data_IF_448360565521
#
_entry.id   IF_448360565521
#
_cell.length_a   1.000
_cell.length_b   1.000
_cell.length_c   1.000
_cell.angle_alpha   90.00
_cell.angle_beta   90.00
_cell.angle_gamma   90.00
#
_symmetry.space_group_name_H-M   'P 1'
#
loop_
_entity.id
_entity.type
_entity.pdbx_description
1 polymer ?
#
# COMPACT_ATOMS: atom_id res chain seq x y z
N UNK A 1 23.69 7.74 29.39
CA UNK A 1 22.33 8.26 29.70
C UNK A 1 22.05 9.64 28.70
N UNK A 2 21.28 9.60 28.17
CA UNK A 2 20.83 10.52 27.31
C UNK A 2 19.62 11.57 28.03
N UNK A 3 19.47 12.63 28.13
CA UNK A 3 19.23 13.76 28.62
C UNK A 3 17.74 13.63 28.36
N UNK A 4 17.21 13.68 29.47
CA UNK A 4 15.75 13.63 29.35
C UNK A 4 15.00 14.90 28.81
N UNK A 5 14.96 14.56 27.09
CA UNK A 5 14.24 15.61 26.44
C UNK A 5 12.38 16.42 27.40
N UNK A 6 12.82 17.56 27.45
CA UNK A 6 12.24 17.91 28.38
C UNK A 6 10.95 18.52 27.32
N UNK A 7 9.56 17.93 27.74
CA UNK A 7 8.68 18.31 26.81
C UNK A 7 7.99 19.64 26.63
N UNK A 8 8.40 20.54 25.14
CA UNK A 8 7.88 21.86 25.51
C UNK A 8 6.79 22.07 25.56
N UNK A 9 5.90 23.25 26.11
CA UNK A 9 4.82 23.31 26.31
C UNK A 9 3.72 22.69 24.85
N UNK A 10 4.46 22.94 23.56
CA UNK A 10 3.13 23.03 22.40
C UNK A 10 3.67 21.19 22.15
N UNK A 11 4.34 20.61 22.70
CA UNK A 11 4.25 18.90 22.49
C UNK A 11 3.30 18.31 23.41
N UNK A 12 2.91 18.89 24.69
CA UNK A 12 1.70 18.63 25.76
C UNK A 12 0.08 18.57 24.67
N UNK A 13 0.25 20.07 23.94
CA UNK A 13 -0.98 20.47 23.59
C UNK A 13 -1.19 19.32 22.31
N UNK A 14 -0.01 19.04 21.73
CA UNK A 14 0.16 18.14 20.45
C UNK A 14 -0.73 17.14 20.92
N UNK A 15 -0.21 15.95 21.94
CA UNK A 15 -0.59 15.03 22.66
C UNK A 15 -1.94 14.87 22.96
N UNK A 16 -2.59 15.59 23.76
CA UNK A 16 -3.77 16.52 24.08
C UNK A 16 -4.81 15.77 22.88
N UNK A 17 -4.17 16.68 21.91
CA UNK A 17 -5.40 17.02 20.49
C UNK A 17 -5.20 15.23 20.14
N UNK A 18 -4.25 14.36 20.01
CA UNK A 18 -4.02 13.54 19.80
C UNK A 18 -4.96 12.51 20.33
N UNK A 19 -4.99 12.62 21.77
CA UNK A 19 -5.53 11.53 22.29
C UNK A 19 -6.94 11.88 22.57
N UNK A 20 -7.90 13.09 22.24
CA UNK A 20 -8.64 13.32 22.14
C UNK A 20 -9.68 12.63 21.31
N UNK A 21 -9.00 13.04 20.21
CA UNK A 21 -9.12 11.99 18.48
C UNK A 21 -9.21 10.80 18.83
N UNK A 22 -8.20 10.37 19.28
CA UNK A 22 -8.21 8.74 19.49
C UNK A 22 -9.24 8.16 20.40
N UNK A 23 -9.52 9.11 21.68
CA UNK A 23 -10.60 8.41 22.29
C UNK A 23 -12.18 8.35 21.44
N UNK A 24 -12.26 9.80 20.62
CA UNK A 24 -13.58 9.30 19.95
C UNK A 24 -13.20 8.66 18.59
N UNK A 25 -12.69 8.17 18.14
CA UNK A 25 -11.99 6.81 17.47
C UNK A 25 -12.69 5.66 17.97
N UNK A 26 -12.35 5.36 19.20
CA UNK A 26 -12.50 4.62 19.69
C UNK A 26 -13.83 4.11 20.89
N UNK A 27 -14.10 5.11 20.09
CA UNK A 27 -15.66 5.09 20.87
C UNK A 27 -16.70 4.67 19.79
N UNK A 28 -16.20 4.74 18.75
CA UNK A 28 -16.69 4.60 17.38
C UNK A 28 -16.22 3.39 17.00
N UNK A 29 -15.03 3.00 17.26
CA UNK A 29 -14.58 1.75 17.12
C UNK A 29 -15.72 0.52 18.07
N UNK A 30 -16.03 0.90 19.61
CA UNK A 30 -16.24 0.27 20.22
C UNK A 30 -17.80 -0.27 19.80
N UNK A 31 -18.39 0.50 19.67
CA UNK A 31 -19.57 0.61 19.06
C UNK A 31 -19.89 -0.34 17.34
N UNK A 32 -18.70 -0.56 16.87
CA UNK A 32 -19.43 -0.74 16.11
C UNK A 32 -19.13 -2.70 16.10
N UNK A 33 -20.11 -3.14 14.87
CA UNK A 33 -20.03 -4.66 14.94
C UNK A 33 -18.61 -5.07 14.32
N UNK A 34 -18.69 -6.40 14.51
CA UNK A 34 -17.96 -7.26 13.93
C UNK A 34 -17.33 -7.13 12.38
N UNK A 35 -18.77 -6.86 12.05
CA UNK A 35 -19.06 -7.05 9.89
C UNK A 35 -18.22 -5.80 9.75
N UNK A 36 -18.68 -4.64 10.42
CA UNK A 36 -17.97 -3.71 10.28
C UNK A 36 -16.55 -2.94 10.63
N UNK A 37 -15.83 -4.04 11.53
CA UNK A 37 -14.57 -3.34 12.22
C UNK A 37 -14.03 -4.45 10.69
N UNK A 38 -14.22 -5.46 10.23
CA UNK A 38 -13.49 -6.41 9.67
C UNK A 38 -14.39 -7.13 8.71
N UNK A 39 -15.49 -7.90 8.95
CA UNK A 39 -16.49 -8.65 8.00
C UNK A 39 -16.16 -7.69 6.78
N UNK A 40 -16.68 -6.87 6.31
CA UNK A 40 -16.63 -6.10 5.06
C UNK A 40 -15.30 -6.71 4.42
N UNK A 41 -14.54 -6.06 4.72
CA UNK A 41 -13.19 -6.37 3.83
C UNK A 41 -12.65 -7.94 4.09
N UNK A 42 -13.14 -8.52 4.77
CA UNK A 42 -12.58 -9.73 4.54
C UNK A 42 -13.54 -10.66 3.57
N UNK A 43 -14.81 -10.14 3.34
CA UNK A 43 -15.61 -10.77 2.34
C UNK A 43 -15.09 -10.01 0.89
N UNK A 44 -14.72 -9.16 0.71
CA UNK A 44 -14.00 -8.24 -0.36
C UNK A 44 -13.12 -9.38 -0.70
N UNK A 45 -12.19 -9.84 0.11
CA UNK A 45 -10.98 -10.45 -0.17
C UNK A 45 -11.02 -11.82 -0.09
N UNK A 46 -12.12 -12.27 0.15
CA UNK A 46 -13.13 -13.67 0.24
C UNK A 46 -13.42 -14.13 -1.54
N UNK A 47 -14.17 -12.74 -2.07
CA UNK A 47 -14.80 -12.66 -2.96
C UNK A 47 -14.30 -12.56 -4.18
N UNK A 48 -12.80 -11.81 -4.24
CA UNK A 48 -11.72 -12.08 -5.18
C UNK A 48 -11.39 -13.27 -4.99
N UNK A 49 -10.85 -13.90 -4.23
CA UNK A 49 -10.43 -15.33 -4.12
C UNK A 49 -11.19 -16.18 -5.43
N UNK A 50 -12.57 -16.53 -4.57
CA UNK A 50 -13.47 -16.95 -5.74
C UNK A 50 -13.67 -16.33 -7.09
N UNK A 51 -13.12 -15.52 -7.12
CA UNK A 51 -14.05 -14.96 -8.79
C UNK A 51 -12.76 -15.31 -9.67
N UNK A 52 -11.52 -15.69 -8.87
CA UNK A 52 -10.44 -16.17 -9.45
C UNK A 52 -10.63 -17.41 -10.58
N UNK A 53 -11.02 -18.68 -10.15
CA UNK A 53 -11.68 -19.83 -11.20
C UNK A 53 -12.42 -19.12 -12.22
N UNK A 54 -13.55 -17.74 -12.17
CA UNK A 54 -13.97 -17.44 -12.93
C UNK A 54 -13.11 -16.90 -14.48
N UNK A 55 -11.97 -16.00 -13.97
CA UNK A 55 -11.05 -15.05 -14.46
C UNK A 55 -10.13 -15.75 -15.27
N UNK A 56 -9.87 -17.20 -14.82
CA UNK A 56 -8.73 -18.01 -15.97
C UNK A 56 -10.01 -18.64 -16.48
N UNK A 57 -11.04 -19.29 -16.57
CA UNK A 57 -12.23 -19.69 -17.30
C UNK A 57 -12.31 -18.78 -18.78
N UNK A 58 -12.61 -17.91 -18.14
CA UNK A 58 -12.17 -17.25 -19.03
C UNK A 58 -11.53 -16.79 -20.60
N UNK A 59 -10.19 -17.02 -20.45
CA UNK A 59 -9.12 -16.42 -21.10
C UNK A 59 -9.27 -18.06 -21.86
N UNK A 60 -9.93 -19.33 -21.57
CA UNK A 60 -10.13 -20.32 -22.75
C UNK A 60 -10.76 -19.62 -23.81
N UNK A 61 -12.16 -18.96 -24.03
CA UNK A 61 -12.77 -18.44 -25.03
C UNK A 61 -12.22 -17.83 -26.03
N UNK A 62 -12.33 -18.53 -27.46
CA UNK A 62 -11.77 -18.02 -28.48
C UNK A 62 -12.71 -16.42 -28.85
N UNK A 63 -12.87 -15.56 -27.82
CA UNK A 63 -13.51 -14.34 -27.90
C UNK A 63 -12.68 -13.01 -27.55
N UNK A 64 -12.94 -12.33 -28.03
CA UNK A 64 -11.78 -10.96 -27.41
C UNK A 64 -12.36 -10.22 -26.21
N UNK A 65 -14.10 -9.96 -26.32
CA UNK A 65 -14.29 -9.43 -24.80
C UNK A 65 -14.50 -10.63 -23.92
N UNK A 66 -14.36 -12.30 -23.88
CA UNK A 66 -14.10 -12.79 -22.82
C UNK A 66 -12.82 -12.76 -22.28
N UNK A 67 -12.11 -12.93 -23.37
CA UNK A 67 -10.33 -12.64 -22.87
C UNK A 67 -9.79 -11.64 -21.80
N UNK A 68 -10.71 -10.20 -22.38
CA UNK A 68 -10.71 -8.97 -21.71
C UNK A 68 -10.97 -9.19 -20.41
N UNK A 69 -12.93 -9.47 -20.29
CA UNK A 69 -13.07 -9.98 -19.29
C UNK A 69 -12.30 -10.63 -18.10
N UNK A 70 -11.59 -11.92 -18.58
CA UNK A 70 -11.04 -12.77 -17.63
C UNK A 70 -9.47 -12.01 -17.79
N UNK A 71 -8.59 -11.43 -18.39
CA UNK A 71 -7.75 -10.26 -17.89
C UNK A 71 -8.19 -9.28 -16.80
N UNK A 72 -9.45 -8.88 -17.26
CA UNK A 72 -9.67 -7.75 -16.27
C UNK A 72 -10.15 -8.23 -14.63
N UNK A 73 -10.87 -9.46 -14.58
CA UNK A 73 -11.06 -10.19 -13.20
C UNK A 73 -9.58 -10.29 -12.71
N UNK A 74 -9.31 -11.19 -13.13
CA UNK A 74 -7.82 -11.50 -12.83
C UNK A 74 -6.72 -10.04 -12.05
N UNK A 75 -6.81 -9.16 -12.90
CA UNK A 75 -5.88 -8.17 -12.88
C UNK A 75 -6.44 -7.48 -11.34
N UNK A 76 -8.11 -7.06 -11.62
CA UNK A 76 -8.44 -7.03 -10.03
C UNK A 76 -8.47 -7.76 -8.91
N UNK A 77 -8.62 -8.99 -9.18
CA UNK A 77 -8.48 -10.00 -8.28
C UNK A 77 -7.00 -9.76 -7.96
N UNK A 78 -5.84 -9.97 -8.52
CA UNK A 78 -4.18 -9.56 -8.22
C UNK A 78 -4.52 -8.44 -7.34
N UNK A 79 -4.99 -7.15 -7.57
CA UNK A 79 -4.39 -6.12 -6.89
C UNK A 79 -5.45 -5.86 -5.79
N UNK A 80 -6.77 -6.61 -5.53
CA UNK A 80 -7.24 -6.91 -4.40
C UNK A 80 -6.47 -7.83 -3.40
N UNK A 81 -5.66 -8.52 -3.71
CA UNK A 81 -5.13 -9.46 -2.91
C UNK A 81 -3.75 -9.09 -2.43
N UNK A 82 -2.95 -8.17 -3.63
CA UNK A 82 -1.70 -8.00 -3.38
C UNK A 82 -1.22 -6.62 -2.49
N UNK A 83 -2.61 -5.70 -2.88
CA UNK A 83 -2.62 -4.39 -2.37
C UNK A 83 -3.09 -4.31 -0.94
N UNK A 84 -4.29 -4.47 -1.36
CA UNK A 84 -5.44 -4.50 0.06
C UNK A 84 -5.31 -5.26 1.07
N UNK A 85 -5.20 -6.53 0.84
CA UNK A 85 -4.85 -7.80 1.44
C UNK A 85 -3.64 -7.77 1.87
N UNK A 86 -2.74 -7.25 1.33
CA UNK A 86 -1.17 -7.35 2.20
C UNK A 86 -1.18 -6.29 2.67
N UNK A 87 -1.89 -5.06 2.73
CA UNK A 87 -1.39 -3.71 3.40
C UNK A 87 -2.59 -3.87 4.99
N UNK A 88 -3.76 -4.46 4.42
CA UNK A 88 -4.76 -4.85 5.77
C UNK A 88 -4.11 -5.60 6.61
N UNK A 89 -3.12 -6.82 5.98
CA UNK A 89 -2.42 -7.92 7.13
C UNK A 89 -1.07 -7.71 7.50
N UNK A 90 -0.85 -6.40 6.94
CA UNK A 90 0.93 -5.90 7.60
C UNK A 90 0.22 -5.40 8.87
N UNK A 91 -1.28 -4.53 8.73
CA UNK A 91 -0.99 -3.68 9.75
C UNK A 91 -2.21 -4.74 11.06
N UNK A 92 -2.28 -5.69 10.15
CA UNK A 92 -3.29 -6.82 11.25
C UNK A 92 -4.83 -6.66 11.41
N UNK A 93 -5.41 -5.80 10.68
CA UNK A 93 -6.78 -5.48 10.39
C UNK A 93 -7.47 -6.48 10.07
N UNK A 94 -7.11 -7.48 10.05
CA UNK A 94 -7.90 -9.02 9.17
C UNK A 94 -8.64 -9.82 10.42
N UNK A 95 -8.01 -9.73 11.36
CA UNK A 95 -8.05 -10.37 12.39
C UNK A 95 -7.55 -9.80 14.16
N UNK A 96 -8.31 -10.20 14.96
CA UNK A 96 -7.96 -10.19 16.63
C UNK A 96 -6.26 -10.88 16.58
N UNK A 97 -6.66 -12.02 16.49
CA UNK A 97 -5.62 -13.25 16.59
C UNK A 97 -4.38 -13.13 16.06
N UNK A 98 -3.14 -12.67 17.04
CA UNK A 98 -2.17 -12.29 16.79
C UNK A 98 -1.41 -13.81 15.67
N UNK A 99 -1.56 -15.08 16.10
CA UNK A 99 -1.25 -15.96 15.31
C UNK A 99 -1.74 -16.37 14.12
N UNK A 100 -3.05 -15.80 13.52
CA UNK A 100 -3.45 -16.15 12.48
C UNK A 100 -3.34 -14.30 11.81
N UNK A 101 -2.93 -13.10 12.40
CA UNK A 101 -2.68 -11.94 11.71
C UNK A 101 -1.18 -12.73 11.29
N UNK A 102 -0.54 -13.53 12.18
CA UNK A 102 0.77 -13.71 10.88
C UNK A 102 0.88 -14.63 10.13
N UNK A 103 -0.07 -15.16 10.25
CA UNK A 103 -0.22 -16.28 8.75
C UNK A 103 -1.01 -15.71 7.72
N UNK A 104 -1.79 -14.63 7.90
CA UNK A 104 -2.68 -14.18 6.93
C UNK A 104 -1.27 -13.12 5.82
N UNK A 105 -0.56 -12.84 7.01
CA UNK A 105 0.40 -11.65 6.60
C UNK A 105 1.56 -12.61 5.54
N UNK A 106 1.81 -13.54 6.33
CA UNK A 106 3.01 -14.52 5.29
C UNK A 106 1.83 -14.89 3.87
N UNK A 107 1.10 -14.68 4.12
CA UNK A 107 0.41 -15.74 2.53
C UNK A 107 -0.35 -14.41 1.75
N UNK A 108 -0.50 -13.13 2.01
CA UNK A 108 -0.95 -12.16 1.34
C UNK A 108 0.81 -11.62 1.03
N UNK A 109 1.40 -11.20 2.26
CA UNK A 109 2.92 -10.45 1.53
C UNK A 109 3.92 -11.02 0.62
N UNK A 110 3.94 -12.94 1.09
CA UNK A 110 5.21 -13.68 0.90
C UNK A 110 4.26 -14.58 -0.79
N UNK A 111 3.05 -14.90 -0.74
CA UNK A 111 2.57 -15.77 -1.71
C UNK A 111 1.37 -15.17 -2.51
N UNK A 112 1.18 -14.15 -2.34
CA UNK A 112 0.19 -13.23 -3.21
C UNK A 112 1.23 -11.94 -3.99
N UNK A 113 1.76 -11.54 -2.75
CA UNK A 113 2.66 -10.33 -3.13
C UNK A 113 4.16 -10.20 -3.95
N UNK A 114 4.74 -11.40 -3.51
CA UNK A 114 5.95 -12.48 -3.78
C UNK A 114 6.80 -11.21 -3.22
N UNK A 115 6.89 -10.52 -1.76
CA UNK A 115 7.68 -10.18 -1.25
C UNK A 115 7.98 -10.09 0.33
N UNK A 116 9.09 -10.29 0.44
CA UNK A 116 9.16 -10.87 2.31
C UNK A 116 8.53 -9.71 3.19
N UNK A 117 7.88 -10.71 4.15
CA UNK A 117 6.83 -10.09 4.89
C UNK A 117 7.35 -9.66 6.39
N UNK A 118 8.17 -10.26 6.84
CA UNK A 118 9.40 -9.13 7.76
C UNK A 118 9.75 -7.50 7.44
N UNK A 119 9.97 -7.55 6.36
CA UNK A 119 10.95 -6.33 5.55
C UNK A 119 9.44 -6.01 5.66
N UNK A 120 8.91 -6.15 4.56
CA UNK A 120 7.42 -4.97 4.25
C UNK A 120 6.64 -4.46 5.09
N UNK A 121 6.89 -5.22 6.68
CA UNK A 121 5.97 -4.75 7.69
C UNK A 121 7.02 -3.87 8.36
N UNK A 122 8.38 -3.85 8.18
CA UNK A 122 9.29 -2.96 8.98
C UNK A 122 9.20 -1.81 8.18
N UNK A 123 9.48 -1.97 7.13
CA UNK A 123 9.28 -0.66 5.85
C UNK A 123 7.82 -0.04 6.25
N UNK A 124 6.88 -0.65 5.82
CA UNK A 124 5.61 0.31 5.95
C UNK A 124 5.37 0.77 7.46
N UNK A 125 5.07 -0.13 8.32
CA UNK A 125 4.48 0.10 9.26
C UNK A 125 5.74 1.00 10.41
N UNK A 126 6.49 0.40 10.72
CA UNK A 126 7.70 1.29 11.61
C UNK A 126 8.47 2.35 10.75
N UNK A 127 8.80 2.58 9.35
CA UNK A 127 9.54 3.21 8.98
C UNK A 127 8.58 4.10 8.03
N UNK A 128 7.63 4.40 6.98
CA UNK A 128 6.73 4.59 6.62
C UNK A 128 5.73 5.71 7.56
N UNK A 129 5.23 4.82 8.51
CA UNK A 129 4.15 5.36 9.22
C UNK A 129 5.25 6.00 10.68
N UNK A 130 5.95 5.83 10.91
CA UNK A 130 6.68 5.59 11.71
C UNK A 130 7.25 7.39 11.79
N UNK A 131 7.63 7.71 10.55
CA UNK A 131 8.24 8.93 10.06
C UNK A 131 7.84 10.23 9.04
N UNK A 132 6.89 9.32 8.51
CA UNK A 132 5.87 9.95 7.61
C UNK A 132 6.32 11.68 7.31
N UNK A 133 6.81 11.85 5.63
CA UNK A 133 7.42 12.60 5.52
C UNK A 133 8.54 13.46 6.20
N UNK A 134 10.15 12.35 7.07
CA UNK A 134 11.03 12.57 7.71
C UNK A 134 12.28 12.14 6.64
N UNK A 135 12.36 13.22 6.17
CA UNK A 135 14.47 13.00 5.18
C UNK A 135 14.84 11.84 5.79
N UNK A 136 15.38 11.21 5.29
CA UNK A 136 16.33 9.88 5.51
C UNK A 136 15.49 8.91 6.11
N UNK A 137 14.23 9.06 6.37
CA UNK A 137 13.63 7.81 7.33
C UNK A 137 12.66 7.13 6.20
N UNK A 138 11.27 8.41 6.46
CA UNK A 138 9.53 7.94 5.75
C UNK A 138 9.60 7.99 4.92
N UNK A 139 10.26 6.57 4.10
CA UNK A 139 9.93 6.14 2.42
C UNK A 139 8.62 6.39 2.13
N UNK A 140 8.19 7.48 1.92
CA UNK A 140 7.05 7.67 0.67
C UNK A 140 6.80 6.74 -0.27
N UNK A 141 7.91 5.63 -0.79
CA UNK A 141 7.62 4.72 -1.80
C UNK A 141 8.46 3.69 -2.62
N UNK A 142 8.61 2.56 -1.52
CA UNK A 142 9.48 1.51 -2.09
C UNK A 142 10.11 1.63 -3.83
N UNK A 143 9.10 2.30 -4.57
CA UNK A 143 9.48 2.34 -5.88
C UNK A 143 10.06 3.46 -6.50
N UNK A 144 10.34 4.66 -5.48
CA UNK A 144 11.20 6.00 -6.29
C UNK A 144 12.51 5.21 -6.46
N UNK A 145 12.25 5.94 -7.89
CA UNK A 145 13.89 5.99 -8.87
C UNK A 145 14.40 7.05 -9.55
N UNK A 146 15.59 7.73 -8.82
CA UNK A 146 15.66 9.32 -9.36
C UNK A 146 16.17 9.34 -10.05
N UNK A 147 16.52 8.47 -10.75
CA UNK A 147 17.31 8.40 -12.25
C UNK A 147 16.62 8.50 -13.95
N UNK A 148 15.06 7.95 -12.81
CA UNK A 148 14.79 7.58 -14.25
C UNK A 148 13.80 9.43 -14.52
N UNK A 149 13.58 9.78 -15.55
CA UNK A 149 13.02 10.78 -16.66
C UNK A 149 11.33 10.45 -15.70
N UNK A 150 10.96 11.90 -16.14
CA UNK A 150 9.39 11.83 -15.50
C UNK A 150 8.41 11.06 -16.91
N UNK A 151 8.51 11.01 -17.37
CA UNK A 151 7.87 9.90 -18.74
C UNK A 151 8.24 8.35 -18.67
N UNK A 152 9.58 8.28 -18.49
CA UNK A 152 10.07 6.96 -18.25
C UNK A 152 8.89 6.30 -16.92
N UNK A 153 9.44 7.08 -15.49
CA UNK A 153 8.71 6.85 -14.56
C UNK A 153 7.42 6.56 -14.24
N UNK A 154 6.78 7.65 -15.00
CA UNK A 154 5.04 7.89 -14.53
C UNK A 154 4.42 7.08 -15.57
N UNK A 155 4.86 6.36 -16.91
CA UNK A 155 4.21 5.57 -18.13
C UNK A 155 4.70 4.12 -18.21
N UNK A 156 6.63 4.14 -18.32
CA UNK A 156 6.63 2.79 -18.61
C UNK A 156 7.18 2.04 -17.00
N UNK A 157 7.99 2.74 -15.92
CA UNK A 157 8.18 2.04 -14.97
C UNK A 157 7.05 1.34 -14.31
N UNK A 158 5.59 1.88 -13.79
CA UNK A 158 5.03 1.05 -13.52
C UNK A 158 4.40 -0.64 -14.48
N UNK A 159 4.76 -0.94 -15.84
CA UNK A 159 3.99 -1.90 -16.43
C UNK A 159 5.51 -3.00 -16.55
N UNK A 160 6.77 -2.53 -14.89
CA UNK A 160 8.14 -3.47 -14.86
C UNK A 160 7.86 -3.75 -13.94
N UNK A 161 7.07 -3.59 -12.80
CA UNK A 161 6.30 -3.62 -11.63
C UNK A 161 6.26 -5.48 -11.09
N UNK A 162 5.44 -5.86 -11.87
CA UNK A 162 5.33 -7.28 -11.96
C UNK A 162 6.65 -8.43 -11.63
N UNK A 163 7.65 -7.88 -12.65
CA UNK A 163 8.66 -8.31 -12.69
C UNK A 163 9.80 -7.70 -11.49
N UNK A 164 9.81 -6.57 -11.22
CA UNK A 164 10.21 -5.91 -10.21
C UNK A 164 10.68 -6.48 -8.92
N UNK A 165 9.15 -6.54 -8.57
CA UNK A 165 8.91 -6.80 -7.28
C UNK A 165 9.88 -8.18 -6.57
N UNK A 166 9.14 -9.35 -7.49
CA UNK A 166 10.25 -10.62 -7.00
C UNK A 166 11.74 -10.84 -7.29
N UNK A 167 12.29 -9.63 -8.00
CA UNK A 167 14.07 -9.56 -7.85
C UNK A 167 14.37 -8.61 -6.71
N UNK A 168 13.36 -7.34 -6.58
CA UNK A 168 13.77 -6.83 -5.22
C UNK A 168 13.67 -7.56 -3.99
N UNK A 169 12.60 -8.50 -4.09
CA UNK A 169 12.40 -9.50 -2.90
C UNK A 169 13.85 -10.03 -2.42
N UNK A 170 14.60 -11.18 -3.44
CA UNK A 170 15.50 -11.64 -3.46
C UNK A 170 16.77 -10.99 -3.32
N UNK A 171 17.01 -9.71 -3.53
CA UNK A 171 18.08 -8.93 -3.12
C UNK A 171 17.38 -8.62 -1.41
N UNK A 172 16.11 -8.23 -0.78
CA UNK A 172 16.23 -8.21 0.43
C UNK A 172 16.55 -9.53 1.09
N UNK A 173 16.35 -10.55 0.68
CA UNK A 173 16.89 -11.98 1.35
C UNK A 173 17.90 -12.10 1.58
N UNK A 174 19.27 -11.69 0.51
CA UNK A 174 20.44 -11.51 0.75
C UNK A 174 20.94 -11.34 2.52
N UNK A 175 20.03 -9.90 3.00
CA UNK A 175 20.33 -9.57 4.27
C UNK A 175 19.99 -10.50 5.34
N UNK A 176 18.83 -11.86 5.02
CA UNK A 176 17.94 -12.32 6.19
C UNK A 176 18.81 -13.77 6.36
N UNK A 177 18.54 -13.81 7.80
CA UNK A 177 18.71 -15.69 7.93
C UNK A 177 18.48 -16.13 6.93
N UNK A 178 19.51 -17.29 6.48
CA UNK A 178 19.41 -18.44 5.63
C UNK A 178 18.04 -19.32 5.81
N UNK A 179 17.40 -19.96 6.88
CA UNK A 179 16.36 -20.64 7.17
C UNK A 179 14.82 -19.40 6.80
N UNK A 180 15.24 -18.04 7.23
CA UNK A 180 14.15 -17.28 6.99
C UNK A 180 14.14 -17.04 5.52
N UNK A 181 15.46 -16.87 4.98
CA UNK A 181 15.63 -16.34 3.59
C UNK A 181 14.38 -17.33 2.67
N UNK A 182 15.36 -19.12 2.89
CA UNK A 182 14.83 -20.18 1.89
C UNK A 182 13.24 -20.23 2.55
N UNK A 183 12.86 -20.14 3.68
CA UNK A 183 11.10 -20.08 3.88
C UNK A 183 10.89 -19.05 2.79
N UNK A 184 10.69 -18.12 3.27
CA UNK A 184 10.23 -16.49 2.20
C UNK A 184 10.68 -16.64 0.85
N UNK A 185 11.37 -17.15 0.69
CA UNK A 185 11.87 -18.08 -1.24
C UNK A 185 10.67 -19.26 -1.33
N UNK A 186 11.01 -20.21 -0.62
CA UNK A 186 9.52 -21.18 -1.17
C UNK A 186 8.14 -20.50 -0.89
N UNK A 187 7.89 -19.43 0.25
CA UNK A 187 6.58 -19.10 -0.17
C UNK A 187 6.17 -17.99 -1.32
N UNK A 188 6.98 -17.28 -1.94
CA UNK A 188 7.61 -16.45 -2.94
C UNK A 188 6.89 -17.27 -4.60
N UNK A 189 8.10 -18.90 -4.34
CA UNK A 189 7.96 -19.41 -5.57
C UNK A 189 7.12 -20.08 -5.41
N UNK A 190 6.01 -20.58 -4.65
CA UNK A 190 4.91 -21.19 -4.54
C UNK A 190 3.74 -20.37 -4.84
N UNK A 191 3.60 -18.86 -4.44
CA UNK A 191 2.90 -18.46 -5.36
C UNK A 191 3.00 -17.84 -6.59
N UNK A 192 4.28 -17.93 -7.50
CA UNK A 192 4.38 -16.99 -8.37
C UNK A 192 4.11 -18.64 -9.27
N UNK A 193 4.71 -19.65 -8.82
CA UNK A 193 4.49 -21.13 -9.85
C UNK A 193 3.16 -20.84 -9.53
N UNK A 194 2.36 -21.62 -8.86
CA UNK A 194 0.56 -21.60 -8.66
C UNK A 194 0.07 -21.10 -9.65
N UNK A 195 0.42 -19.43 -9.81
CA UNK A 195 -0.60 -18.55 -10.78
C UNK A 195 0.06 -18.92 -12.18
N UNK A 196 1.35 -19.03 -12.35
CA UNK A 196 1.41 -19.55 -13.70
C UNK A 196 1.48 -21.17 -14.15
N UNK A 197 1.02 -21.82 -13.33
CA UNK A 197 0.34 -23.32 -13.55
C UNK A 197 -0.87 -22.75 -13.84
N UNK A 198 -1.69 -22.04 -12.92
CA UNK A 198 -2.77 -22.01 -13.44
C UNK A 198 -3.42 -21.49 -14.73
N UNK A 199 -2.51 -20.22 -15.16
CA UNK A 199 -2.64 -19.88 -16.63
C UNK A 199 -2.14 -20.94 -17.88
N UNK A 200 -1.00 -21.84 -17.77
CA UNK A 200 -0.69 -22.97 -18.39
C UNK A 200 -1.69 -23.95 -18.36
N UNK A 201 -2.29 -24.43 -17.19
CA UNK A 201 -3.24 -25.61 -17.31
C UNK A 201 -4.51 -25.39 -17.16
N UNK A 202 -5.46 -23.95 -17.37
CA UNK A 202 -6.75 -23.66 -16.67
C UNK A 202 -6.92 -22.57 -18.03
N UNK A 203 -6.05 -21.85 -18.36
CA UNK A 203 -6.49 -20.53 -19.45
C UNK A 203 -6.57 -21.32 -20.97
N UNK A 204 -6.01 -22.61 -21.36
CA UNK A 204 -6.45 -23.20 -22.32
C UNK A 204 -5.05 -22.51 -23.36
N UNK A 205 -3.96 -22.06 -23.03
CA UNK A 205 -2.57 -21.73 -23.77
C UNK A 205 -2.07 -22.64 -24.05
N UNK A 206 -1.62 -23.08 -25.35
CA UNK A 206 -0.72 -23.84 -25.71
C UNK A 206 0.85 -23.51 -25.55
N UNK A 207 0.98 -22.28 -25.79
CA UNK A 207 2.62 -21.81 -25.34
C UNK A 207 2.86 -21.73 -23.76
N UNK A 208 4.40 -21.83 -23.26
CA UNK A 208 4.51 -21.31 -22.19
C UNK A 208 4.92 -19.70 -22.40
N UNK A 209 5.18 -19.37 -23.40
CA UNK A 209 5.22 -17.80 -23.57
C UNK A 209 4.27 -17.20 -23.18
N UNK A 210 2.70 -17.90 -24.13
CA UNK A 210 2.03 -17.23 -23.62
C UNK A 210 0.92 -17.08 -22.19
N UNK A 211 1.11 -17.79 -21.98
CA UNK A 211 0.37 -18.48 -20.49
C UNK A 211 1.54 -17.14 -19.47
N UNK A 212 2.48 -17.28 -19.56
CA UNK A 212 3.53 -16.02 -19.13
C UNK A 212 3.18 -14.76 -19.39
N UNK A 213 3.18 -14.10 -20.62
CA UNK A 213 2.89 -12.90 -21.02
C UNK A 213 1.36 -12.50 -20.63
N UNK A 214 0.54 -13.22 -20.67
CA UNK A 214 -0.53 -13.32 -19.90
C UNK A 214 -0.74 -13.14 -17.95
N UNK A 215 -0.32 -13.64 -17.64
CA UNK A 215 0.14 -13.45 -16.22
C UNK A 215 0.66 -11.84 -16.16
N UNK A 216 1.39 -11.89 -16.59
CA UNK A 216 2.46 -10.30 -16.46
C UNK A 216 1.09 -8.91 -17.45
N UNK A 217 0.54 -9.45 -18.04
CA UNK A 217 -0.53 -8.47 -18.57
C UNK A 217 -1.78 -8.57 -17.38
N UNK A 218 -2.14 -9.46 -16.28
CA UNK A 218 -2.94 -9.34 -15.65
C UNK A 218 -2.35 -8.85 -14.64
N UNK A 219 -1.21 -8.63 -14.24
CA UNK A 219 -0.41 -7.92 -12.96
C UNK A 219 -0.40 -7.18 -13.48
N UNK A 220 -0.19 -6.61 -14.06
CA UNK A 220 0.08 -5.15 -15.19
C UNK A 220 -1.07 -4.17 -15.37
N UNK A 221 -2.47 -4.90 -14.94
CA UNK A 221 -4.03 -3.75 -15.19
C UNK A 221 -3.91 -2.62 -14.36
N UNK A 222 -3.59 -2.87 -13.03
CA UNK A 222 -3.66 -1.45 -12.26
C UNK A 222 -2.65 -1.09 -12.04
N UNK A 223 -1.16 -1.34 -12.34
CA UNK A 223 0.10 -0.98 -12.33
C UNK A 223 0.44 0.38 -12.24
N UNK A 224 -0.58 0.79 -12.93
CA UNK A 224 -0.29 2.80 -12.84
C UNK A 224 -0.45 3.37 -11.76
N UNK A 225 -1.83 3.20 -11.09
CA UNK A 225 -2.69 3.86 -10.74
C UNK A 225 -1.54 2.85 -9.17
N UNK A 226 -1.54 1.91 -9.19
CA UNK A 226 -0.74 1.57 -8.24
C UNK A 226 0.77 2.45 -7.50
N UNK A 227 1.54 2.60 -8.48
CA UNK A 227 3.08 3.85 -8.48
C UNK A 227 2.41 5.10 -8.22
N UNK A 228 1.26 5.39 -9.01
CA UNK A 228 1.19 7.01 -8.61
C UNK A 228 0.61 6.62 -7.10
N UNK A 229 -0.32 6.13 -6.94
CA UNK A 229 -0.83 6.33 -4.94
C UNK A 229 -0.16 6.57 -4.33
N UNK A 230 0.66 5.60 -4.29
CA UNK A 230 2.21 5.97 -3.68
C UNK A 230 3.12 6.88 -3.47
N UNK A 231 2.97 7.47 -4.53
CA UNK A 231 3.82 8.62 -4.69
C UNK A 231 2.69 9.78 -4.33
N UNK A 232 1.63 9.97 -4.61
CA UNK A 232 0.80 10.92 -5.16
C UNK A 232 0.40 11.63 -3.50
N UNK A 233 0.58 10.39 -2.82
CA UNK A 233 0.11 11.10 -1.57
C UNK A 233 0.54 11.16 -0.22
N UNK A 234 1.83 11.29 -0.41
CA UNK A 234 2.98 12.13 0.35
C UNK A 234 4.26 12.90 -0.20
N UNK A 235 4.16 12.87 -1.53
CA UNK A 235 5.52 14.16 -2.03
C UNK A 235 4.98 14.96 -2.39
N UNK A 236 5.44 16.21 -2.47
CA UNK A 236 5.36 17.35 -2.49
C UNK A 236 3.93 18.25 -1.75
N UNK A 237 4.11 17.10 -0.54
CA UNK A 237 3.70 17.94 0.94
C UNK A 237 4.83 18.21 1.64
N UNK A 238 4.94 18.85 3.06
CA UNK A 238 5.86 19.09 3.75
C UNK A 238 6.57 18.11 3.89
N UNK A 239 7.90 18.13 4.46
CA UNK A 239 9.07 17.41 4.26
C UNK A 239 9.39 18.09 5.37
N UNK A 240 10.18 17.28 6.74
CA UNK A 240 10.54 17.32 8.01
C UNK A 240 12.21 16.58 8.20
N UNK A 241 13.06 17.58 8.75
CA UNK A 241 14.48 17.22 9.29
C UNK A 241 14.01 16.07 10.55
N UNK A 242 15.40 15.28 10.40
CA UNK A 242 14.88 14.51 11.63
C UNK A 242 14.84 15.23 13.25
N UNK A 243 15.65 16.41 13.33
CA UNK A 243 16.20 16.59 14.53
C UNK A 243 14.59 17.50 14.76
N UNK A 244 13.84 17.95 13.45
CA UNK A 244 12.89 19.30 13.83
C UNK A 244 11.84 18.89 13.41
N UNK A 245 11.54 17.14 13.37
CA UNK A 245 10.03 16.80 13.17
C UNK A 245 8.85 16.73 14.14
N UNK A 246 7.56 17.46 13.46
CA UNK A 246 6.91 17.88 14.45
C UNK A 246 6.21 16.42 15.45
N UNK A 247 5.21 16.74 15.97
CA UNK A 247 4.55 15.55 17.12
C UNK A 247 3.43 15.10 16.20
N UNK A 248 3.41 13.71 15.96
CA UNK A 248 2.49 12.51 15.35
C UNK A 248 1.22 13.52 14.45
N UNK A 249 0.38 14.19 15.43
CA UNK A 249 -1.00 14.61 15.17
C UNK A 249 -0.37 15.95 13.75
N UNK A 250 0.67 16.33 14.16
CA UNK A 250 1.02 17.54 13.41
C UNK A 250 2.02 16.86 11.79
N UNK A 251 2.27 15.73 12.09
CA UNK A 251 3.06 15.05 11.10
C UNK A 251 2.45 14.22 10.15
N UNK A 252 1.15 13.42 10.89
CA UNK A 252 0.35 13.01 9.79
C UNK A 252 -0.77 13.86 9.04
N UNK A 253 -0.89 15.22 9.75
CA UNK A 253 -2.02 16.38 9.20
C UNK A 253 -1.09 16.57 7.53
N UNK A 254 0.13 17.28 7.70
CA UNK A 254 0.32 17.86 7.21
C UNK A 254 1.38 16.75 6.06
N UNK A 255 1.69 16.16 6.41
CA UNK A 255 2.80 15.10 5.18
C UNK A 255 1.68 14.16 4.42
N UNK A 256 0.49 14.23 4.81
CA UNK A 256 -0.73 13.33 3.44
C UNK A 256 -1.72 13.49 2.95
N UNK A 257 -2.22 13.15 2.52
CA UNK A 257 -3.36 13.42 1.45
C UNK A 257 -4.50 12.32 1.02
N UNK A 258 -5.57 12.48 1.40
CA UNK A 258 -6.49 11.39 0.66
C UNK A 258 -6.80 11.89 -1.06
N UNK A 259 -6.92 11.19 -1.74
CA UNK A 259 -7.58 11.11 -3.24
C UNK A 259 -9.04 10.86 -2.86
N UNK A 260 -10.13 11.47 -3.86
CA UNK A 260 -11.37 11.31 -4.22
C UNK A 260 -11.74 9.96 -4.18
N UNK A 261 -12.86 9.66 -3.74
CA UNK A 261 -13.21 8.20 -3.97
C UNK A 261 -13.35 7.50 -5.20
N UNK A 262 -12.87 6.35 -5.87
CA UNK A 262 -12.09 5.66 -6.99
C UNK A 262 -13.11 4.36 -6.80
N UNK A 263 -14.07 3.57 -7.11
CA UNK A 263 -14.46 2.94 -7.14
C UNK A 263 -13.74 1.56 -7.35
N UNK A 264 -13.21 1.39 -8.25
CA UNK A 264 -11.94 0.37 -8.48
C UNK A 264 -11.04 0.20 -7.71
N UNK A 265 -10.30 1.48 -7.15
CA UNK A 265 -9.51 1.67 -6.66
C UNK A 265 -9.47 0.93 -4.85
N UNK A 266 -10.73 1.78 -4.76
CA UNK A 266 -11.67 1.39 -3.47
C UNK A 266 -11.49 -0.13 -3.08
N UNK A 267 -12.52 -0.46 -4.10
CA UNK A 267 -12.07 -1.94 -4.26
C UNK A 267 -10.64 -3.11 -4.21
N UNK A 268 -10.30 -2.41 -5.27
CA UNK A 268 -8.62 -3.34 -5.28
C UNK A 268 -7.67 -2.93 -4.48
N UNK A 269 -7.47 -1.75 -3.84
CA UNK A 269 -6.43 -0.82 -3.56
C UNK A 269 -6.67 -0.57 -1.36
N UNK A 270 -7.71 -0.81 -1.68
CA UNK A 270 -8.70 -0.21 -0.24
C UNK A 270 -8.74 1.54 0.11
N UNK A 271 -9.79 1.41 1.13
CA UNK A 271 -10.02 3.09 1.41
C UNK A 271 -8.66 3.71 1.74
N UNK A 272 -7.75 3.22 2.66
CA UNK A 272 -6.63 3.38 3.49
C UNK A 272 -5.53 3.68 2.50
N UNK A 273 -5.80 2.89 1.21
CA UNK A 273 -4.66 3.56 0.33
C UNK A 273 -5.30 4.67 -0.85
N UNK A 274 -6.63 5.09 -0.63
CA UNK A 274 -7.20 6.05 -1.36
C UNK A 274 -7.76 7.24 -0.76
N UNK A 275 -9.12 6.81 -0.57
CA UNK A 275 -10.02 7.98 0.68
C UNK A 275 -9.71 8.13 1.45
N UNK A 276 -9.05 7.48 2.08
CA UNK A 276 -9.22 7.42 3.66
C UNK A 276 -7.57 7.26 3.90
N UNK A 277 -6.51 7.92 3.38
CA UNK A 277 -5.03 7.70 3.63
C UNK A 277 -4.71 8.53 5.06
N UNK A 278 -4.82 9.94 5.14
CA UNK A 278 -4.92 10.57 6.60
C UNK A 278 -5.54 9.74 7.56
N UNK A 279 -6.77 9.42 7.80
CA UNK A 279 -7.07 8.69 8.81
C UNK A 279 -6.31 7.18 8.65
N UNK A 280 -5.72 6.45 7.70
CA UNK A 280 -4.65 5.58 8.27
C UNK A 280 -3.58 5.82 8.60
N UNK A 281 -3.24 6.75 8.38
CA UNK A 281 -1.86 7.45 9.03
C UNK A 281 -2.07 7.87 10.45
N UNK A 282 -3.23 8.72 10.31
CA UNK A 282 -3.40 8.80 12.11
C UNK A 282 -3.86 7.25 12.99
N UNK A 283 -4.50 6.34 12.38
CA UNK A 283 -5.08 5.37 12.83
C UNK A 283 -4.67 4.00 11.74
N UNK A 284 -3.69 3.37 12.07
CA UNK A 284 -3.11 2.30 10.86
C UNK A 284 -3.72 1.45 11.13
N UNK A 285 -3.69 1.08 12.40
CA UNK A 285 -4.55 -0.18 13.12
C UNK A 285 -5.61 -0.37 12.56
N UNK A 286 -6.47 0.21 12.30
CA UNK A 286 -8.23 0.19 11.26
C UNK A 286 -8.21 -0.22 10.22
N UNK A 287 -9.23 -1.03 9.76
CA UNK A 287 -9.46 -1.89 8.69
C UNK A 287 -10.13 -0.77 7.52
N UNK A 288 -10.13 -0.88 6.10
CA UNK A 288 -10.30 -0.15 5.00
C UNK A 288 -11.79 0.57 5.69
N UNK A 289 -12.91 -0.36 5.44
CA UNK A 289 -13.88 -0.03 6.15
C UNK A 289 -14.68 0.46 7.74
N UNK A 290 -13.28 0.78 8.30
CA UNK A 290 -13.84 1.26 9.58
C UNK A 290 -12.68 2.75 9.33
N UNK A 291 -11.79 3.08 8.82
CA UNK A 291 -11.09 4.26 7.97
C UNK A 291 -12.22 5.24 7.53
N UNK A 292 -13.04 4.62 6.34
CA UNK A 292 -13.98 4.81 6.06
C UNK A 292 -15.22 5.23 6.69
N UNK A 293 -15.54 4.78 7.75
CA UNK A 293 -16.50 4.90 8.47
C UNK A 293 -15.88 5.91 9.94
N UNK A 294 -14.99 6.24 10.05
CA UNK A 294 -14.33 7.65 11.14
C UNK A 294 -14.21 8.77 10.12
N UNK A 295 -13.95 8.48 9.04
CA UNK A 295 -13.13 9.75 8.20
C UNK A 295 -14.26 10.86 8.24
N UNK A 296 -15.49 11.33 8.51
CA UNK A 296 -16.31 12.18 8.58
C UNK A 296 -15.88 13.02 10.18
N UNK A 297 -15.74 12.49 11.12
CA UNK A 297 -15.48 12.35 12.42
C UNK A 297 -13.73 13.03 12.52
N UNK A 298 -12.85 12.36 11.81
CA UNK A 298 -11.40 13.22 11.46
C UNK A 298 -11.41 13.93 11.08
N UNK A 299 -12.05 14.24 9.80
CA UNK A 299 -12.01 15.93 8.71
C UNK A 299 -12.49 16.66 9.77
N UNK A 300 -13.78 16.49 10.68
CA UNK A 300 -14.39 17.37 11.15
C UNK A 300 -13.67 17.77 12.43
N UNK A 301 -12.97 16.79 13.05
CA UNK A 301 -12.10 17.30 13.82
C UNK A 301 -10.74 18.08 14.17
N UNK A 302 -10.20 17.60 12.73
CA UNK A 302 -9.37 18.83 12.30
C UNK A 302 -9.39 19.56 11.60
N UNK A 303 -10.77 20.25 10.98
CA UNK A 303 -11.07 21.52 11.07
C UNK A 303 -11.82 22.44 12.09
N UNK A 304 -12.17 21.77 12.68
CA UNK A 304 -12.92 22.06 14.32
C UNK A 304 -11.35 22.79 14.67
N UNK A 305 -10.67 21.88 14.71
CA UNK A 305 -9.01 22.18 15.80
C UNK A 305 -8.00 22.98 14.87
N UNK A 306 -8.44 23.53 13.61
CA UNK A 306 -7.88 24.31 12.70
C UNK A 306 -6.31 23.74 11.93
N UNK A 307 -6.57 22.60 11.92
CA UNK A 307 -5.31 21.61 11.65
C UNK A 307 -5.88 20.96 10.11
N UNK A 308 -4.83 21.07 9.18
CA UNK A 308 -4.61 20.79 7.60
C UNK A 308 -5.64 19.02 7.74
N UNK A 309 -6.24 19.56 6.78
CA UNK A 309 -7.01 18.10 6.12
C UNK A 309 -6.74 17.78 4.67
N UNK A 310 -5.82 17.64 4.01
CA UNK A 310 -5.12 17.33 2.76
C UNK A 310 -6.20 16.46 1.55
N UNK A 311 -6.92 17.14 1.15
CA UNK A 311 -7.22 16.08 -0.40
C UNK A 311 -7.36 16.83 -1.54
N UNK A 312 -6.92 15.88 -2.65
CA UNK A 312 -6.68 16.27 -4.08
C UNK A 312 -6.90 15.48 -4.74
N UNK A 313 -7.23 15.84 -6.00
CA UNK A 313 -7.80 14.93 -7.14
C UNK A 313 -6.72 13.67 -7.84
N UNK A 314 -6.71 12.81 -8.52
CA UNK A 314 -5.81 12.44 -9.01
C UNK A 314 -5.02 12.69 -10.15
N UNK A 315 -6.15 13.53 -11.20
CA UNK A 315 -5.52 14.33 -12.03
C UNK A 315 -4.80 15.66 -11.63
N UNK A 316 -4.91 15.97 -10.74
CA UNK A 316 -4.31 17.37 -10.23
C UNK A 316 -3.03 17.24 -9.35
N UNK A 317 -2.80 15.90 -8.62
CA UNK A 317 -1.72 15.16 -8.60
C UNK A 317 -0.67 14.80 -9.69
N UNK A 318 -1.40 14.34 -10.51
CA UNK A 318 -0.72 13.52 -11.92
C UNK A 318 0.02 14.97 -12.59
N UNK A 319 -1.23 16.28 -12.98
CA UNK A 319 -0.45 16.86 -13.39
C UNK A 319 0.66 17.65 -12.33
N UNK A 320 0.53 17.91 -11.47
CA UNK A 320 1.95 18.35 -10.45
C UNK A 320 2.83 17.54 -10.90
N UNK A 321 2.89 16.09 -10.42
CA UNK A 321 4.08 15.67 -10.79
C UNK A 321 4.31 15.90 -12.16
N UNK A 322 4.02 15.88 -13.27
CA UNK A 322 4.89 15.79 -14.76
C UNK A 322 4.96 17.07 -14.61
N UNK A 323 4.79 18.26 -14.35
CA UNK A 323 5.31 19.58 -14.14
C UNK A 323 6.58 19.97 -13.21
N UNK A 324 6.53 19.30 -12.07
CA UNK A 324 7.15 19.51 -10.90
C UNK A 324 8.51 18.09 -10.68
N UNK A 325 8.07 17.32 -11.56
CA UNK A 325 8.88 15.79 -12.00
C UNK A 325 10.11 15.94 -10.86
N UNK A 326 11.31 16.70 -11.55
CA UNK A 326 12.69 16.96 -11.34
C UNK A 326 12.76 17.32 -9.90
N UNK A 327 11.89 18.55 -9.48
CA UNK A 327 12.05 18.74 -8.21
C UNK A 327 11.58 17.77 -7.00
N UNK A 328 10.71 17.25 -7.44
CA UNK A 328 10.40 16.27 -6.12
C UNK A 328 10.88 14.84 -6.10
N UNK A 329 11.44 14.27 -7.22
CA UNK A 329 11.55 12.93 -7.75
C UNK A 329 13.22 12.91 -7.86
N UNK A 330 13.89 13.73 -7.87
CA UNK A 330 15.25 13.92 -8.38
C UNK A 330 16.55 14.68 -7.78
N UNK A 331 15.38 16.34 -7.47
CA UNK A 331 16.46 16.82 -6.88
C UNK A 331 16.00 16.77 -5.15
N UNK A 332 14.81 16.69 -4.41
CA UNK A 332 14.56 16.25 -3.45
C UNK A 332 15.79 15.50 -2.48
N UNK A 333 15.71 15.92 -1.62
CA UNK A 333 16.77 14.60 -0.30
C UNK A 333 15.82 13.72 -0.34
N UNK A 334 16.59 12.48 -0.38
CA UNK A 334 15.73 11.48 -0.47
C UNK A 334 15.23 11.29 0.54
N UNK A 335 13.86 10.88 0.85
CA UNK A 335 13.31 10.44 1.93
C UNK A 335 14.10 8.83 2.37
N UNK A 336 14.62 7.47 1.54
CA UNK A 336 15.76 6.69 1.74
C UNK A 336 16.25 7.04 0.88
N UNK A 337 18.10 6.92 1.16
CA UNK A 337 19.15 6.69 0.01
C UNK A 337 19.00 5.46 -0.56
N UNK A 338 18.68 5.29 -1.74
CA UNK A 338 18.56 4.02 -2.68
C UNK A 338 19.32 2.77 -2.08
N UNK A 339 18.84 2.09 -1.39
CA UNK A 339 19.95 0.73 -1.03
C UNK A 339 20.52 0.35 -2.19
N UNK A 340 22.04 0.59 -2.08
CA UNK A 340 22.97 -0.51 -2.51
C UNK A 340 23.49 -0.19 -4.31
N UNK A 341 23.43 1.36 -4.45
CA UNK A 341 24.79 1.70 -5.53
C UNK A 341 25.32 2.92 -5.28
N UNK A 342 26.40 2.93 -4.81
CA UNK A 342 27.90 3.51 -4.72
C UNK A 342 28.64 2.81 -5.59
#
# INVERSE_FOLDING_TARGET
>A
MEPAHRASPGDGAAEALLSELERQVQDVVRASSWWERRGVDCAILALSLLALPAGFLCLRFHNVLAFATGITILGVCHYTLTVKGSHLATHGALTESKRWSKILMIFFVEVCTAFPAEFGKFNHVNMHHGYTNVVGLGDSSTWKVPSLNRYIYMFLAPLSIPILTPLVALERLRKEELRVALRTLGFISLGLYSQYWLFLNVSGFKSSSSALACMLLARSLLAHPYLHVNIFQHIGLPMFSPDKKPRRIHMMTLGVLNLPRQPVLDWAFGHSLISCHVEHHLFPWLSDRMCLKVKPLVSKFLHDKQLPYNEDSYLARFQLFLSHYEEFMVHAPSITELVGMQ
#
